data_IF_074769210657
#
_entry.id   IF_074769210657
#
_cell.length_a   1.000
_cell.length_b   1.000
_cell.length_c   1.000
_cell.angle_alpha   90.00
_cell.angle_beta   90.00
_cell.angle_gamma   90.00
#
_symmetry.space_group_name_H-M   'P 1'
#
loop_
_entity.id
_entity.type
_entity.pdbx_description
1 polymer ?
#
# COMPACT_ATOMS: atom_id res chain seq x y z
N UNK A 1 -3.64 -6.58 -21.76
CA UNK A 1 -4.05 -6.96 -20.77
C UNK A 1 -3.81 -5.47 -19.76
N UNK A 2 -5.38 -5.85 -19.23
CA UNK A 2 -5.06 -4.67 -18.39
C UNK A 2 -4.31 -4.81 -16.75
N UNK A 3 -4.40 -3.86 -16.00
CA UNK A 3 -3.78 -3.79 -14.49
C UNK A 3 -3.54 -2.78 -14.02
N UNK A 4 -3.57 -3.56 -12.38
CA UNK A 4 -3.50 -2.20 -11.26
C UNK A 4 -2.42 -2.46 -9.94
N UNK A 5 -1.76 -1.21 -10.00
CA UNK A 5 -1.05 -1.68 -8.99
C UNK A 5 -1.60 -0.90 -7.51
N UNK A 6 -1.81 -1.64 -6.64
CA UNK A 6 -2.39 -1.09 -5.46
C UNK A 6 -1.05 -1.42 -4.34
N UNK A 7 -1.31 -0.05 -3.69
CA UNK A 7 0.16 -0.04 -2.61
C UNK A 7 0.18 0.51 -1.30
N UNK A 8 0.43 0.82 -0.70
CA UNK A 8 1.02 1.05 0.91
C UNK A 8 1.85 2.00 0.70
N UNK A 9 1.90 3.39 1.28
CA UNK A 9 3.22 4.19 1.78
C UNK A 9 3.21 5.16 2.98
N UNK A 10 4.17 4.61 3.65
CA UNK A 10 4.39 5.89 4.58
C UNK A 10 5.14 7.03 4.74
N UNK A 11 6.01 6.44 3.88
CA UNK A 11 7.59 8.20 3.82
C UNK A 11 7.93 7.78 2.35
N UNK A 12 6.97 6.98 1.63
CA UNK A 12 6.93 7.53 0.08
C UNK A 12 7.91 6.49 -0.72
N UNK A 13 8.72 5.56 0.45
CA UNK A 13 9.58 4.71 -0.65
C UNK A 13 8.91 3.54 -1.38
N UNK A 14 7.70 3.41 -1.14
CA UNK A 14 6.80 2.22 -1.51
C UNK A 14 6.15 3.01 -3.10
N UNK A 15 5.54 4.49 -2.91
CA UNK A 15 5.18 4.73 -3.79
C UNK A 15 5.94 5.05 -5.01
N UNK A 16 7.40 5.94 -4.61
CA UNK A 16 8.19 5.72 -5.77
C UNK A 16 8.38 4.75 -6.71
N UNK A 17 8.40 3.43 -5.92
CA UNK A 17 9.02 1.77 -6.37
C UNK A 17 7.35 1.90 -7.88
N UNK A 18 6.00 2.18 -6.97
CA UNK A 18 4.98 1.82 -7.80
C UNK A 18 4.89 2.81 -8.99
N UNK A 19 5.10 4.17 -8.22
CA UNK A 19 5.13 5.15 -9.98
C UNK A 19 6.08 4.33 -10.90
N UNK A 20 6.81 4.04 -10.68
CA UNK A 20 8.25 3.53 -11.67
C UNK A 20 7.76 2.24 -12.40
N UNK A 21 6.77 1.58 -11.70
CA UNK A 21 6.39 0.79 -12.24
C UNK A 21 4.89 0.87 -13.33
N UNK A 22 3.99 1.33 -12.64
CA UNK A 22 3.32 2.47 -13.67
C UNK A 22 3.53 2.89 -14.79
N UNK A 23 5.03 4.09 -14.98
CA UNK A 23 5.41 4.27 -15.91
C UNK A 23 6.06 3.19 -16.47
N UNK A 24 6.52 2.25 -16.45
CA UNK A 24 7.20 0.88 -17.30
C UNK A 24 6.13 0.10 -17.87
N UNK A 25 4.64 -0.35 -17.10
CA UNK A 25 3.30 -0.94 -17.40
C UNK A 25 2.11 -0.44 -18.30
N UNK A 26 2.08 1.10 -17.87
CA UNK A 26 0.71 1.93 -18.06
C UNK A 26 -0.49 1.47 -17.19
N UNK A 27 0.01 0.30 -16.10
CA UNK A 27 -1.18 0.11 -15.48
C UNK A 27 -1.72 1.12 -14.80
N UNK A 28 -2.85 0.83 -13.93
CA UNK A 28 -3.33 1.80 -13.14
C UNK A 28 -2.87 1.64 -11.57
N UNK A 29 -2.84 2.77 -11.44
CA UNK A 29 -1.98 3.43 -9.83
C UNK A 29 -2.69 3.56 -8.40
N UNK A 30 -3.19 3.28 -7.83
CA UNK A 30 -3.89 2.90 -6.61
C UNK A 30 -3.07 3.12 -5.08
N UNK A 31 -3.19 4.24 -4.46
CA UNK A 31 -2.87 4.05 -3.02
C UNK A 31 -3.47 3.81 -2.31
N UNK A 32 -3.44 3.05 -1.33
CA UNK A 32 -4.32 2.39 -0.45
C UNK A 32 -3.62 3.44 0.87
N UNK A 33 -5.28 4.09 1.37
CA UNK A 33 -5.20 5.38 2.50
C UNK A 33 -5.72 4.74 3.77
N UNK A 34 -5.12 5.19 4.94
CA UNK A 34 -5.69 4.36 6.20
C UNK A 34 -6.69 5.82 6.84
N UNK A 35 -7.69 5.53 7.52
CA UNK A 35 -8.41 6.63 8.32
C UNK A 35 -7.72 7.05 9.39
N UNK A 36 -7.24 6.51 10.26
CA UNK A 36 -5.99 7.20 11.01
C UNK A 36 -4.84 7.42 10.74
N UNK A 37 -4.18 8.99 10.38
CA UNK A 37 -2.95 8.94 9.76
C UNK A 37 -1.68 8.50 11.21
N UNK A 38 -1.11 7.70 10.66
CA UNK A 38 0.33 7.42 11.50
C UNK A 38 2.09 8.10 11.22
N UNK A 39 1.43 9.54 11.50
CA UNK A 39 2.48 10.72 11.58
C UNK A 39 2.97 10.81 13.35
N UNK A 40 4.58 10.33 12.68
CA UNK A 40 5.55 11.16 13.86
C UNK A 40 6.11 9.52 13.94
N UNK A 41 6.74 9.31 15.21
CA UNK A 41 7.53 8.38 15.48
C UNK A 41 6.79 7.22 16.38
N UNK A 42 5.62 7.83 17.08
CA UNK A 42 4.94 7.14 18.11
C UNK A 42 3.84 6.11 16.83
N UNK A 43 3.34 6.66 16.02
CA UNK A 43 2.98 6.03 14.65
C UNK A 43 3.71 4.85 14.20
N UNK A 44 4.71 4.98 13.83
CA UNK A 44 5.84 3.87 13.56
C UNK A 44 5.79 3.09 14.46
N UNK A 45 5.93 2.81 15.45
CA UNK A 45 6.14 2.10 16.80
C UNK A 45 4.74 1.34 17.38
N UNK A 46 4.15 2.13 16.65
CA UNK A 46 2.59 1.34 16.91
C UNK A 46 2.48 0.80 15.74
N UNK A 47 3.01 1.13 14.34
CA UNK A 47 2.67 0.50 12.74
C UNK A 47 3.42 -0.82 13.30
N UNK A 48 4.55 -1.15 13.43
CA UNK A 48 5.35 -2.18 14.19
C UNK A 48 4.93 -3.17 15.17
N UNK A 49 4.20 -2.63 15.96
CA UNK A 49 3.23 -3.57 17.11
C UNK A 49 2.18 -4.42 16.28
N UNK A 50 1.30 -3.33 15.61
CA UNK A 50 0.53 -3.69 14.69
C UNK A 50 0.75 -4.75 13.58
N UNK A 51 1.71 -5.01 13.27
CA UNK A 51 2.43 -5.91 11.85
C UNK A 51 2.45 -7.35 13.02
N UNK A 52 3.03 -7.01 13.74
CA UNK A 52 3.64 -8.10 14.68
C UNK A 52 2.47 -8.79 15.14
N UNK A 53 1.36 -8.04 15.40
CA UNK A 53 0.07 -8.64 16.10
C UNK A 53 -0.97 -8.95 15.47
N UNK A 54 -0.56 -8.75 13.68
CA UNK A 54 -1.38 -8.71 13.18
C UNK A 54 -2.84 -8.29 12.82
N UNK A 55 -2.54 -7.13 13.51
CA UNK A 55 -3.86 -5.87 13.42
C UNK A 55 -4.13 -5.65 12.06
N UNK A 56 -5.56 -6.03 11.30
CA UNK A 56 -5.66 -4.99 10.20
C UNK A 56 -6.26 -3.78 10.81
N UNK A 57 -5.70 -3.09 9.93
CA UNK A 57 -6.13 -1.14 10.22
C UNK A 57 -7.26 -1.24 9.15
N UNK A 58 -8.69 -0.48 9.17
CA UNK A 58 -9.34 0.07 8.76
C UNK A 58 -8.35 1.15 7.97
N UNK A 59 -8.57 0.69 6.11
CA UNK A 59 -8.36 1.05 5.25
C UNK A 59 -9.86 1.94 4.75
N UNK A 60 -9.34 3.12 3.93
CA UNK A 60 -10.50 3.75 3.57
C UNK A 60 -10.79 3.15 1.82
N UNK A 61 -12.29 2.91 1.56
CA UNK A 61 -12.43 2.43 0.22
C UNK A 61 -11.95 3.08 -0.99
N UNK A 62 -11.83 1.61 -1.47
CA UNK A 62 -10.36 1.75 -2.76
C UNK A 62 -11.84 2.32 -4.16
N UNK A 63 -10.96 2.92 -4.82
CA UNK A 63 -11.71 3.62 -6.25
C UNK A 63 -11.91 2.16 -7.42
N UNK A 64 -11.02 1.66 -7.58
CA UNK A 64 -10.67 0.84 -8.54
C UNK A 64 -11.19 -0.75 -7.88
N UNK A 65 -12.08 -1.33 -8.71
CA UNK A 65 -12.03 -3.06 -8.26
C UNK A 65 -11.32 -3.99 -8.85
N UNK A 66 -10.88 -4.44 -8.06
CA UNK A 66 -9.43 -5.37 -8.16
C UNK A 66 -9.76 -6.43 -9.52
N UNK A 67 -11.34 -7.11 -8.99
CA UNK A 67 -11.83 -8.15 -10.18
C UNK A 67 -11.71 -7.60 -11.12
N UNK A 68 -11.32 -6.55 -11.92
CA UNK A 68 -12.01 -5.83 -12.81
C UNK A 68 -10.42 -5.95 -13.46
N UNK A 69 -9.73 -6.75 -13.31
CA UNK A 69 -7.58 -6.19 -14.07
C UNK A 69 -7.64 -8.15 -14.14
N UNK A 70 -6.79 -8.01 -15.20
CA UNK A 70 -5.94 -9.04 -15.44
C UNK A 70 -4.82 -9.64 -14.47
N UNK A 71 -4.18 -8.26 -14.23
CA UNK A 71 -3.02 -8.57 -12.80
C UNK A 71 -3.46 -7.42 -12.10
N UNK A 72 -2.98 -7.40 -10.63
CA UNK A 72 -2.77 -7.17 -10.05
C UNK A 72 -1.53 -7.15 -8.80
N UNK A 73 -0.50 -6.10 -9.13
CA UNK A 73 0.22 -5.95 -8.10
C UNK A 73 0.32 -5.52 -6.84
N UNK A 74 0.44 -5.55 -5.66
CA UNK A 74 0.45 -5.02 -4.75
C UNK A 74 2.21 -4.47 -4.02
N UNK A 75 2.25 -3.52 -3.87
CA UNK A 75 3.24 -2.52 -3.42
C UNK A 75 2.97 -2.90 -1.59
N UNK A 76 3.97 -3.23 -0.97
CA UNK A 76 3.67 -3.04 0.54
C UNK A 76 5.15 -2.47 0.97
N UNK A 77 5.69 -1.76 2.16
CA UNK A 77 7.01 -1.20 2.94
C UNK A 77 7.11 -2.64 3.86
N UNK A 78 8.25 -3.26 3.80
CA UNK A 78 8.36 -4.11 5.06
C UNK A 78 8.37 -3.66 6.10
N UNK A 79 7.85 -4.21 7.62
CA UNK A 79 7.69 -4.25 8.97
C UNK A 79 7.99 -4.89 9.54
N UNK A 80 9.10 -4.84 10.66
CA UNK A 80 9.59 -5.97 11.55
C UNK A 80 9.53 -7.47 10.90
N UNK A 81 10.24 -7.26 9.45
CA UNK A 81 10.24 -8.99 8.77
C UNK A 81 8.85 -8.80 8.12
N UNK A 82 7.61 -8.03 7.90
CA UNK A 82 6.40 -9.02 7.72
C UNK A 82 5.68 -7.74 6.74
N UNK A 83 4.50 -8.48 6.00
CA UNK A 83 3.84 -7.40 5.08
C UNK A 83 2.67 -6.95 5.76
#
# INVERSE_FOLDING_TARGET
>A
MNGLIIYFSRTGRTRKVAKAIQEATGFDLEEIKEKAGRVGTLGWLKSGMESTRRMLPKIMPLTHDPSQYDIVVIGTPIWASNM
#
